data_IF_231982367934
#
_entry.id   IF_231982367934
#
_cell.length_a   1.000
_cell.length_b   1.000
_cell.length_c   1.000
_cell.angle_alpha   90.00
_cell.angle_beta   90.00
_cell.angle_gamma   90.00
#
_symmetry.space_group_name_H-M   'P 1'
#
loop_
_entity.id
_entity.type
_entity.pdbx_description
1 polymer ?
#
# COMPACT_ATOMS: atom_id res chain seq x y z
N UNK A 1 -4.13 4.72 -25.16
CA UNK A 1 -3.15 3.86 -24.93
C UNK A 1 -2.34 2.73 -25.14
N UNK A 2 -1.53 2.89 -25.51
CA UNK A 2 -0.81 1.24 -26.41
C UNK A 2 -1.13 0.15 -25.55
N UNK A 3 -1.02 -0.74 -26.40
CA UNK A 3 -1.51 -2.01 -25.36
C UNK A 3 0.00 -2.63 -24.75
N UNK A 4 0.34 -2.75 -23.60
CA UNK A 4 1.49 -3.52 -23.13
C UNK A 4 1.67 -4.91 -23.91
N UNK A 5 2.55 -5.08 -23.84
CA UNK A 5 3.10 -6.59 -24.37
C UNK A 5 3.39 -7.31 -23.55
N UNK A 6 2.63 -8.78 -23.82
CA UNK A 6 2.90 -9.62 -22.65
C UNK A 6 4.03 -10.23 -21.73
N UNK A 7 5.09 -9.19 -21.85
CA UNK A 7 6.21 -9.23 -21.43
C UNK A 7 6.18 -8.10 -20.23
N UNK A 8 5.46 -6.91 -20.67
CA UNK A 8 5.48 -5.62 -19.88
C UNK A 8 4.23 -6.20 -18.51
N UNK A 9 3.09 -6.99 -18.98
CA UNK A 9 2.12 -7.62 -18.16
C UNK A 9 3.13 -8.59 -16.49
N UNK A 10 4.14 -9.58 -17.31
CA UNK A 10 4.61 -9.89 -16.28
C UNK A 10 5.43 -9.33 -15.41
N UNK A 11 6.39 -8.45 -16.02
CA UNK A 11 7.10 -7.37 -15.68
C UNK A 11 6.06 -6.47 -14.47
N UNK A 12 5.41 -6.26 -14.23
CA UNK A 12 4.60 -5.29 -13.13
C UNK A 12 3.43 -6.74 -12.35
N UNK A 13 3.83 -7.41 -12.83
CA UNK A 13 2.68 -8.33 -11.31
C UNK A 13 3.93 -9.34 -10.74
N UNK A 14 5.64 -9.08 -11.07
CA UNK A 14 6.13 -9.34 -10.46
C UNK A 14 7.11 -8.22 -9.54
N UNK A 15 6.60 -6.94 -9.87
CA UNK A 15 6.81 -5.36 -9.64
C UNK A 15 5.86 -5.27 -7.98
N UNK A 16 4.48 -5.72 -8.67
CA UNK A 16 3.82 -6.25 -7.70
C UNK A 16 3.96 -6.82 -6.33
N UNK A 17 4.12 -8.14 -6.72
CA UNK A 17 4.63 -9.06 -5.50
C UNK A 17 5.93 -8.82 -4.97
N UNK A 18 6.49 -8.48 -5.52
CA UNK A 18 7.92 -7.69 -4.77
C UNK A 18 7.58 -6.95 -3.57
N UNK A 19 6.65 -5.32 -3.87
CA UNK A 19 6.43 -4.82 -3.22
C UNK A 19 5.53 -5.08 -1.93
N UNK A 20 4.67 -6.22 -2.39
CA UNK A 20 3.76 -6.73 -1.28
C UNK A 20 4.30 -7.46 -0.55
N UNK A 21 4.85 -8.42 -0.64
CA UNK A 21 6.40 -9.06 0.55
C UNK A 21 7.13 -8.03 1.20
N UNK A 22 7.43 -6.77 0.46
CA UNK A 22 7.88 -5.75 1.11
C UNK A 22 7.28 -4.99 2.20
N UNK A 23 6.09 -4.40 1.21
CA UNK A 23 5.03 -4.10 2.84
C UNK A 23 4.45 -5.15 3.47
N UNK A 24 4.50 -6.14 3.12
CA UNK A 24 3.82 -6.92 4.63
C UNK A 24 4.42 -7.22 5.55
N UNK A 25 6.08 -7.87 5.23
CA UNK A 25 7.25 -8.01 6.07
C UNK A 25 7.77 -7.28 6.59
N UNK A 26 8.05 -6.02 5.84
CA UNK A 26 9.32 -5.14 6.26
C UNK A 26 8.33 -3.61 6.71
N UNK A 27 7.82 -3.48 6.90
CA UNK A 27 6.67 -2.23 7.23
C UNK A 27 6.95 -2.19 8.31
N UNK A 28 7.48 -0.98 9.49
CA UNK A 28 7.32 -0.80 10.70
C UNK A 28 8.44 -2.30 11.55
N UNK A 29 9.04 -2.47 10.95
CA UNK A 29 10.37 -3.63 11.23
C UNK A 29 11.46 -3.15 11.91
N UNK A 30 12.02 -3.33 13.16
CA UNK A 30 13.55 -2.90 13.69
C UNK A 30 14.44 -2.96 13.01
N UNK A 31 14.85 -1.85 12.27
CA UNK A 31 16.07 -1.64 11.50
C UNK A 31 15.23 -1.44 9.30
N UNK A 32 14.22 -1.54 9.47
CA UNK A 32 13.97 -1.04 8.09
C UNK A 32 12.71 0.21 7.90
N UNK A 33 13.51 1.45 9.07
CA UNK A 33 12.83 3.15 8.49
C UNK A 33 13.03 3.30 7.59
N UNK A 34 13.56 2.70 6.64
CA UNK A 34 13.96 3.78 5.46
C UNK A 34 12.89 3.34 4.34
N UNK A 35 12.59 1.59 4.79
CA UNK A 35 11.60 0.58 3.47
C UNK A 35 10.09 1.49 4.34
N UNK A 36 9.97 1.76 5.79
CA UNK A 36 8.84 2.36 6.07
C UNK A 36 8.46 3.59 5.50
N UNK A 37 9.32 4.67 5.35
CA UNK A 37 9.66 5.98 4.70
C UNK A 37 9.44 6.15 3.20
N UNK A 38 9.84 5.02 2.49
CA UNK A 38 9.61 4.78 1.22
C UNK A 38 8.11 4.14 0.65
N UNK A 39 7.45 3.33 1.68
CA UNK A 39 6.14 2.84 1.79
C UNK A 39 5.31 4.14 1.54
N UNK A 40 5.51 4.81 2.50
CA UNK A 40 4.73 6.13 3.39
C UNK A 40 4.81 6.84 2.06
N UNK A 41 5.54 7.19 1.64
CA UNK A 41 5.85 8.74 0.26
C UNK A 41 5.37 7.96 -0.81
N UNK A 42 5.50 6.79 -1.26
CA UNK A 42 4.90 5.65 -2.44
C UNK A 42 3.43 6.23 -2.46
N UNK A 43 2.85 5.84 -0.78
CA UNK A 43 1.20 5.68 -1.11
C UNK A 43 0.56 7.08 -1.29
N UNK A 44 1.78 8.45 -0.56
CA UNK A 44 1.25 9.36 -0.41
C UNK A 44 0.85 10.32 -1.30
N UNK A 45 2.18 10.06 -2.46
CA UNK A 45 2.65 10.49 -3.75
C UNK A 45 2.14 10.27 -5.15
N UNK A 46 1.73 8.87 -4.81
CA UNK A 46 1.13 7.77 -5.81
C UNK A 46 -0.64 7.90 -5.46
N UNK A 47 -1.25 8.24 -4.11
CA UNK A 47 -2.38 8.29 -4.69
C UNK A 47 -3.13 7.08 -4.13
N UNK A 48 -2.61 6.04 -3.53
CA UNK A 48 -2.27 4.50 -3.55
C UNK A 48 -2.26 3.84 -2.29
N UNK A 49 -3.11 2.57 -1.92
CA UNK A 49 -3.10 1.84 -0.76
C UNK A 49 -2.93 0.60 -0.92
N UNK A 50 -1.64 -0.13 -0.69
CA UNK A 50 -1.20 -1.32 -1.15
C UNK A 50 -0.54 -1.42 -2.32
N UNK A 51 -0.05 -3.07 -2.26
CA UNK A 51 0.35 -2.93 -3.99
C UNK A 51 -0.56 -3.19 -5.07
N UNK A 52 -1.59 -4.18 -4.97
CA UNK A 52 -2.74 -4.96 -5.10
C UNK A 52 -3.83 -3.67 -5.15
N UNK A 53 -3.61 -4.07 -3.40
CA UNK A 53 -5.00 -2.90 -3.05
C UNK A 53 -4.79 -2.67 -1.59
N UNK A 54 -5.89 -2.32 -1.09
CA UNK A 54 -6.05 -1.94 0.63
C UNK A 54 -5.87 -3.35 1.48
N UNK A 55 -6.04 -4.43 0.87
CA UNK A 55 -6.48 -5.42 1.78
C UNK A 55 -5.38 -6.37 1.52
N UNK A 56 -3.91 -6.12 0.92
CA UNK A 56 -2.83 -6.39 1.24
C UNK A 56 -2.31 -6.23 2.29
N UNK A 57 -2.38 -5.65 2.98
CA UNK A 57 -1.99 -5.16 4.33
C UNK A 57 -2.60 -5.89 5.52
N UNK A 58 -3.56 -6.28 5.32
CA UNK A 58 -4.17 -7.79 6.03
C UNK A 58 -2.70 -9.22 6.32
N UNK A 59 -2.39 -9.08 5.62
CA UNK A 59 -0.99 -10.28 5.66
C UNK A 59 -0.37 -9.49 6.59
N UNK A 60 -0.05 -8.12 6.41
CA UNK A 60 1.57 -7.99 7.18
C UNK A 60 1.34 -8.30 8.55
N UNK A 61 3.09 -8.42 8.93
CA UNK A 61 3.76 -8.50 10.42
C UNK A 61 2.71 -7.52 11.14
N UNK A 62 3.20 -5.84 11.03
CA UNK A 62 3.00 -4.76 11.46
C UNK A 62 1.32 -4.71 11.67
N UNK A 63 0.60 -5.29 10.98
CA UNK A 63 -1.33 -4.62 10.96
C UNK A 63 -1.88 -5.78 12.09
N UNK A 64 -0.91 -7.31 12.32
CA UNK A 64 -1.19 -8.02 13.08
C UNK A 64 -0.42 -7.88 14.99
N UNK A 65 0.63 -6.63 14.53
CA UNK A 65 1.14 -6.58 15.77
C UNK A 65 0.10 -5.53 16.74
N UNK A 66 0.41 -4.85 17.97
CA UNK A 66 0.07 -4.58 18.79
C UNK A 66 0.17 -3.08 18.45
N UNK A 67 1.23 -2.70 17.93
CA UNK A 67 2.01 -1.20 17.74
C UNK A 67 1.09 -0.79 16.56
N UNK A 68 0.12 -1.43 15.58
CA UNK A 68 -0.83 -1.26 14.63
C UNK A 68 -1.89 -0.33 15.08
N UNK A 69 -2.12 -0.23 16.65
CA UNK A 69 -2.99 -0.09 16.98
C UNK A 69 -4.68 -0.01 16.73
N UNK A 70 -4.49 -1.33 16.57
CA UNK A 70 -6.71 -1.58 15.48
C UNK A 70 -6.35 -1.07 14.23
N UNK A 71 -5.10 -0.59 13.59
CA UNK A 71 -4.90 0.03 11.96
C UNK A 71 -5.30 -0.71 11.23
N UNK A 72 -6.49 -0.76 9.77
CA UNK A 72 -6.46 -2.03 8.97
C UNK A 72 -5.19 -1.43 7.71
N UNK A 73 -4.81 -0.56 7.82
CA UNK A 73 -3.79 0.06 6.94
C UNK A 73 -2.97 1.32 7.55
N UNK A 74 -1.95 1.39 7.24
CA UNK A 74 -0.92 2.95 7.33
C UNK A 74 -1.39 4.06 7.59
N UNK A 75 -1.51 5.02 8.06
CA UNK A 75 -2.08 6.20 8.10
C UNK A 75 -1.78 6.72 6.56
N UNK A 76 -0.44 6.54 6.09
CA UNK A 76 0.02 7.12 4.47
C UNK A 76 -0.92 6.40 3.65
N UNK A 77 -1.85 5.79 4.22
CA UNK A 77 -3.29 5.33 2.85
C UNK A 77 -4.20 6.13 3.23
N UNK A 78 -4.08 7.09 4.04
CA UNK A 78 -5.03 7.82 3.90
C UNK A 78 -5.48 9.20 3.34
N UNK A 79 -6.43 9.63 2.17
CA UNK A 79 -6.36 10.90 1.99
C UNK A 79 -6.45 12.11 2.82
N UNK A 80 -6.45 12.36 4.03
CA UNK A 80 -6.08 12.89 5.01
C UNK A 80 -5.19 12.28 5.72
N UNK A 81 -3.87 12.62 5.84
CA UNK A 81 -3.15 11.81 6.86
C UNK A 81 -3.25 12.48 8.56
N UNK A 82 -3.92 12.23 9.42
CA UNK A 82 -4.03 12.10 11.26
C UNK A 82 -3.59 10.98 11.62
N UNK A 83 -3.23 11.05 12.67
CA UNK A 83 -3.08 10.20 13.84
C UNK A 83 -4.16 9.07 13.88
N UNK A 84 -3.72 7.42 13.25
CA UNK A 84 -4.39 6.62 13.57
C UNK A 84 -5.58 7.03 12.44
N UNK A 85 -5.48 7.44 11.49
CA UNK A 85 -6.60 7.38 10.35
C UNK A 85 -7.01 5.89 9.37
N UNK A 86 -5.70 5.57 9.66
CA UNK A 86 -5.65 3.91 8.77
C UNK A 86 -6.63 3.02 9.50
N UNK A 87 -7.61 3.63 10.85
CA UNK A 87 -8.32 2.52 11.32
C UNK A 87 -9.70 2.24 10.40
N UNK A 88 -9.80 2.88 9.76
CA UNK A 88 -11.17 3.08 8.81
C UNK A 88 -10.78 2.99 7.01
N UNK A 89 -10.84 1.61 6.51
CA UNK A 89 -10.77 1.50 5.12
C UNK A 89 -11.76 1.68 4.04
N UNK A 90 -12.58 3.14 4.56
CA UNK A 90 -13.41 3.56 3.76
C UNK A 90 -13.24 3.99 2.56
N UNK A 91 -13.44 3.77 1.27
CA UNK A 91 -13.26 5.06 -0.01
C UNK A 91 -13.24 6.02 -0.05
N UNK A 92 -13.97 7.10 1.10
CA UNK A 92 -13.48 8.31 1.22
C UNK A 92 -12.39 8.80 1.75
N UNK A 93 -12.06 7.63 2.81
CA UNK A 93 -11.15 7.81 3.78
C UNK A 93 -9.73 7.52 3.50
N UNK A 94 -9.51 6.43 2.49
CA UNK A 94 -8.27 6.13 1.99
C UNK A 94 -8.42 5.93 0.50
N UNK A 95 -6.85 6.36 -0.03
CA UNK A 95 -7.04 5.33 -1.37
C UNK A 95 -6.66 4.46 -2.09
N UNK A 96 -8.45 3.99 -2.36
CA UNK A 96 -8.70 2.88 -2.64
C UNK A 96 -9.01 2.78 -4.10
N UNK A 97 -8.68 2.05 -4.87
CA UNK A 97 -8.63 1.36 -6.22
C UNK A 97 -10.37 1.77 -6.52
N UNK A 98 -10.62 3.00 -7.10
CA UNK A 98 -11.54 3.19 -7.98
C UNK A 98 -11.77 2.77 -9.52
N UNK A 99 -12.52 1.34 -9.54
CA UNK A 99 -12.92 0.90 -10.96
C UNK A 99 -12.64 1.40 -12.44
N UNK A 100 -12.37 3.06 -12.02
CA UNK A 100 -12.25 4.01 -13.11
C UNK A 100 -10.38 4.31 -13.20
N UNK A 101 -9.86 4.32 -12.27
CA UNK A 101 -8.50 5.33 -13.09
C UNK A 101 -7.97 4.14 -12.09
N UNK A 102 -6.74 3.40 -12.38
CA UNK A 102 -5.44 2.41 -12.16
C UNK A 102 -5.38 3.06 -10.98
N UNK A 103 -5.39 2.62 -9.91
CA UNK A 103 -4.71 2.97 -8.81
C UNK A 103 -3.88 1.97 -7.90
N UNK A 104 -3.38 1.22 -8.45
CA UNK A 104 -2.22 0.63 -7.79
C UNK A 104 -0.93 1.20 -7.67
N UNK A 105 0.16 1.21 -6.67
CA UNK A 105 0.72 1.87 -6.59
C UNK A 105 2.09 1.78 -7.49
N UNK A 106 1.99 1.23 -8.83
CA UNK A 106 2.78 1.22 -10.06
C UNK A 106 1.78 1.78 -11.32
N UNK A 107 1.56 3.04 -11.59
CA UNK A 107 0.96 3.83 -12.72
C UNK A 107 1.97 3.64 -13.98
#
# INVERSE_FOLDING_TARGET
MPQCSPFCSQLNDELKQSLKETMTQKYKQPGEEKVTNAVDRLQQEFKCCGSNNSQDWKESVWIKSPEAERRLVPDSCCKTVTPLCGARDHPSNIYRVEVRHGSNCFK
#
